data_IF_740929651775
#
_entry.id   IF_740929651775
#
_cell.length_a   1.000
_cell.length_b   1.000
_cell.length_c   1.000
_cell.angle_alpha   90.00
_cell.angle_beta   90.00
_cell.angle_gamma   90.00
#
_symmetry.space_group_name_H-M   'P 1'
#
loop_
_entity.id
_entity.type
_entity.pdbx_description
1 polymer ?
#
# COMPACT_ATOMS: atom_id res chain seq x y z
N UNK A 1 -13.33 -58.17 -49.09
CA UNK A 1 -12.50 -57.94 -47.68
C UNK A 1 -12.26 -57.17 -47.52
N UNK A 2 -12.91 -55.54 -47.77
CA UNK A 2 -12.10 -53.37 -47.50
C UNK A 2 -13.29 -53.30 -46.78
N UNK A 3 -14.32 -53.92 -46.04
CA UNK A 3 -14.69 -53.09 -44.78
C UNK A 3 -15.08 -53.37 -43.66
N UNK A 4 -14.49 -54.92 -43.29
CA UNK A 4 -14.43 -55.33 -41.69
C UNK A 4 -13.53 -54.44 -41.36
N UNK A 5 -12.25 -54.54 -42.09
CA UNK A 5 -11.24 -53.93 -41.06
C UNK A 5 -11.20 -52.32 -40.58
N UNK A 6 -12.04 -51.39 -41.22
CA UNK A 6 -12.38 -50.09 -41.07
C UNK A 6 -12.88 -49.87 -39.95
N UNK A 7 -13.59 -50.97 -39.32
CA UNK A 7 -14.57 -50.76 -38.44
C UNK A 7 -13.75 -51.05 -36.80
N UNK A 8 -12.96 -52.08 -37.03
CA UNK A 8 -11.62 -52.75 -35.69
C UNK A 8 -11.08 -51.08 -35.21
N UNK A 9 -10.57 -50.64 -36.49
CA UNK A 9 -9.81 -49.41 -36.14
C UNK A 9 -10.46 -47.90 -35.31
N UNK A 10 -11.95 -48.42 -35.67
CA UNK A 10 -12.17 -47.10 -34.93
C UNK A 10 -13.25 -47.12 -33.85
N UNK A 11 -13.08 -48.64 -33.22
CA UNK A 11 -13.90 -49.00 -32.00
C UNK A 11 -12.39 -48.89 -30.72
N UNK A 12 -11.33 -48.62 -31.35
CA UNK A 12 -9.97 -48.90 -30.28
C UNK A 12 -9.03 -47.65 -29.78
N UNK A 13 -9.81 -46.29 -30.54
CA UNK A 13 -9.62 -44.82 -30.40
C UNK A 13 -10.33 -43.94 -29.73
N UNK A 14 -11.80 -45.18 -28.76
CA UNK A 14 -13.11 -44.30 -27.87
C UNK A 14 -12.72 -44.80 -26.99
N UNK A 15 -11.38 -45.52 -26.18
CA UNK A 15 -11.31 -46.13 -24.84
C UNK A 15 -10.23 -45.33 -24.42
N UNK A 16 -9.54 -44.49 -24.78
CA UNK A 16 -7.60 -44.13 -23.91
C UNK A 16 -7.98 -42.34 -24.04
N UNK A 17 -8.95 -42.08 -23.58
CA UNK A 17 -8.94 -40.44 -23.19
C UNK A 17 -9.95 -40.37 -21.37
N UNK A 18 -9.96 -41.46 -21.14
CA UNK A 18 -10.31 -41.33 -19.83
C UNK A 18 -8.52 -41.41 -18.70
N UNK A 19 -8.44 -40.47 -18.67
CA UNK A 19 -6.61 -40.14 -17.83
C UNK A 19 -7.76 -39.89 -16.69
N UNK A 20 -8.39 -40.95 -15.87
CA UNK A 20 -8.30 -40.71 -14.39
C UNK A 20 -6.70 -39.17 -14.25
N UNK A 21 -7.21 -38.33 -14.08
CA UNK A 21 -6.55 -37.22 -13.39
C UNK A 21 -6.21 -38.26 -11.83
N UNK A 22 -5.56 -39.01 -12.07
CA UNK A 22 -4.68 -38.89 -10.47
C UNK A 22 -4.80 -37.98 -9.55
N UNK A 23 -5.73 -38.55 -8.18
CA UNK A 23 -5.74 -37.63 -7.01
C UNK A 23 -3.98 -37.13 -6.62
N UNK A 24 -3.55 -36.36 -7.73
CA UNK A 24 -2.38 -35.53 -7.05
C UNK A 24 -3.06 -34.74 -5.86
N UNK A 25 -2.61 -35.36 -4.40
CA UNK A 25 -2.27 -34.12 -3.39
C UNK A 25 -1.96 -33.23 -4.10
N UNK A 26 -2.45 -31.62 -3.68
CA UNK A 26 -1.49 -30.55 -3.87
C UNK A 26 -0.77 -31.22 -3.37
N UNK A 27 0.73 -30.39 -3.80
CA UNK A 27 1.80 -30.38 -2.76
C UNK A 27 1.87 -29.92 -1.52
N UNK A 28 2.30 -30.38 -0.39
CA UNK A 28 2.26 -29.80 0.78
C UNK A 28 2.79 -28.91 0.88
N UNK A 29 2.41 -27.12 1.11
CA UNK A 29 2.65 -26.19 1.04
C UNK A 29 2.50 -25.54 2.06
N UNK A 30 2.27 -26.45 3.50
CA UNK A 30 1.67 -25.87 4.79
C UNK A 30 3.01 -25.10 5.19
N UNK A 31 4.44 -25.46 5.07
CA UNK A 31 5.79 -25.19 6.06
C UNK A 31 6.35 -23.81 4.64
N UNK A 32 5.52 -23.95 3.70
CA UNK A 32 5.97 -22.33 3.06
C UNK A 32 4.74 -20.96 3.61
N UNK A 33 3.57 -21.19 4.05
CA UNK A 33 2.69 -20.54 4.38
C UNK A 33 3.35 -19.32 5.45
N UNK A 34 3.42 -18.08 4.85
CA UNK A 34 4.15 -16.86 6.02
C UNK A 34 3.05 -16.32 6.77
N UNK A 35 1.34 -16.96 6.24
CA UNK A 35 0.61 -16.05 7.10
C UNK A 35 -0.33 -17.69 8.02
N UNK A 36 -1.07 -17.48 9.09
CA UNK A 36 -2.09 -18.50 10.00
C UNK A 36 -2.78 -18.73 8.62
N UNK A 37 -2.99 -20.02 9.12
CA UNK A 37 -3.89 -21.62 8.54
C UNK A 37 -5.58 -20.76 8.78
N UNK A 38 -5.95 -20.33 10.22
CA UNK A 38 -7.33 -19.78 10.95
C UNK A 38 -6.72 -18.91 12.23
N UNK A 39 -7.28 -17.60 11.77
CA UNK A 39 -8.05 -16.94 12.84
C UNK A 39 -9.42 -16.50 13.15
N UNK A 40 -9.90 -16.46 13.96
CA UNK A 40 -11.30 -16.33 14.26
C UNK A 40 -12.05 -15.07 14.32
N UNK A 41 -13.38 -15.37 14.08
CA UNK A 41 -14.12 -13.79 12.93
C UNK A 41 -13.74 -12.62 13.77
N UNK A 42 -14.11 -11.90 12.54
CA UNK A 42 -13.87 -10.42 12.92
C UNK A 42 -14.79 -9.71 13.81
N UNK A 43 -14.29 -8.72 15.18
CA UNK A 43 -15.00 -8.45 16.33
C UNK A 43 -15.56 -7.28 16.29
N UNK A 44 -14.17 -6.41 14.90
CA UNK A 44 -14.39 -5.01 14.71
C UNK A 44 -14.25 -4.81 13.73
N UNK A 45 -14.22 -3.31 12.76
CA UNK A 45 -14.22 -3.03 11.65
C UNK A 45 -12.70 -1.66 11.97
N UNK A 46 -12.03 -1.14 10.82
CA UNK A 46 -10.99 -0.78 10.97
C UNK A 46 -11.18 0.73 11.57
N UNK A 47 -12.28 1.28 11.41
CA UNK A 47 -12.31 2.27 12.21
C UNK A 47 -12.64 2.30 13.68
N UNK A 48 -13.50 1.31 14.18
CA UNK A 48 -13.57 0.78 15.84
C UNK A 48 -11.99 0.51 16.28
N UNK A 49 -10.94 0.06 15.26
CA UNK A 49 -9.73 -0.17 15.90
C UNK A 49 -9.35 1.44 16.06
N UNK A 50 -9.56 2.30 15.15
CA UNK A 50 -8.57 3.55 14.95
C UNK A 50 -9.48 4.55 16.01
N UNK A 51 -10.70 4.01 16.79
CA UNK A 51 -11.07 4.74 17.99
C UNK A 51 -11.15 4.12 18.84
N UNK A 52 -10.17 3.27 18.99
CA UNK A 52 -10.29 1.96 20.23
C UNK A 52 -8.71 2.83 20.68
N UNK A 53 -8.00 2.57 19.67
CA UNK A 53 -6.25 3.12 19.71
C UNK A 53 -6.11 4.73 19.02
N UNK A 54 -7.08 5.47 19.58
CA UNK A 54 -7.22 6.88 18.94
C UNK A 54 -5.74 8.11 19.52
N UNK A 55 -5.32 7.28 20.95
CA UNK A 55 -4.60 8.17 21.72
C UNK A 55 -3.16 7.63 21.40
N UNK A 56 -2.99 6.43 21.50
CA UNK A 56 -1.30 6.10 20.45
C UNK A 56 -1.15 6.19 19.02
N UNK A 57 -2.83 6.48 18.94
CA UNK A 57 -2.12 6.64 17.21
C UNK A 57 -2.28 8.51 17.26
N UNK A 58 -3.12 9.07 17.83
CA UNK A 58 -2.79 10.72 17.58
C UNK A 58 -1.94 11.44 18.31
N UNK A 59 -0.45 10.83 19.08
CA UNK A 59 0.51 11.10 20.14
C UNK A 59 1.39 10.73 19.57
N UNK A 60 2.74 11.64 19.50
CA UNK A 60 3.61 11.13 19.05
C UNK A 60 5.11 10.21 19.82
N UNK A 61 5.23 9.12 18.55
CA UNK A 61 5.97 7.99 19.23
C UNK A 61 5.51 7.16 20.54
N UNK A 62 3.95 7.32 20.26
CA UNK A 62 3.23 6.16 21.14
C UNK A 62 2.53 4.85 20.60
N UNK A 63 2.72 3.82 21.36
CA UNK A 63 2.12 2.63 20.91
C UNK A 63 1.45 2.00 21.93
N UNK A 64 0.25 0.90 21.66
CA UNK A 64 0.01 0.04 22.49
C UNK A 64 0.10 -1.07 22.34
N UNK A 65 0.23 -2.09 23.13
CA UNK A 65 0.11 -3.40 22.71
C UNK A 65 -1.38 -3.96 23.30
N UNK A 66 -2.03 -4.95 22.14
CA UNK A 66 -3.30 -5.08 22.36
C UNK A 66 -3.30 -6.69 23.07
N UNK A 67 -3.48 -6.90 23.92
CA UNK A 67 -3.89 -8.10 25.07
C UNK A 67 -4.92 -9.22 24.54
N UNK A 68 -5.86 -8.81 23.95
CA UNK A 68 -7.06 -9.42 24.03
C UNK A 68 -7.02 -9.97 22.31
N UNK A 69 -8.17 -10.45 21.63
CA UNK A 69 -8.33 -10.83 20.23
C UNK A 69 -9.41 -9.65 20.02
N UNK A 70 -8.63 -8.75 18.86
CA UNK A 70 -9.36 -7.61 18.53
C UNK A 70 -8.91 -7.80 16.94
N UNK A 71 -10.21 -8.40 15.87
CA UNK A 71 -10.47 -9.11 14.80
C UNK A 71 -10.87 -7.98 13.84
N UNK A 72 -10.16 -7.68 12.83
CA UNK A 72 -10.31 -6.75 11.51
C UNK A 72 -10.56 -7.82 10.20
N UNK A 73 -10.89 -7.22 9.21
CA UNK A 73 -10.49 -7.36 8.16
C UNK A 73 -10.05 -6.32 6.85
N UNK A 74 -10.06 -6.51 5.93
CA UNK A 74 -9.43 -5.61 4.55
C UNK A 74 -8.90 -5.83 3.85
N UNK A 75 -9.01 -5.19 2.62
CA UNK A 75 -8.67 -5.79 1.11
C UNK A 75 -7.28 -4.80 1.26
N UNK A 76 -6.16 -5.40 0.64
CA UNK A 76 -5.15 -4.97 0.23
C UNK A 76 -5.12 -3.72 -1.04
N UNK A 77 -4.61 -2.52 -0.45
CA UNK A 77 -4.93 -1.34 -1.42
C UNK A 77 -3.68 -0.53 -2.07
N UNK A 78 -2.36 -1.15 -1.18
CA UNK A 78 -1.33 -1.14 -1.51
C UNK A 78 -0.12 -1.70 -0.67
N UNK A 79 0.86 -1.58 -1.84
CA UNK A 79 1.71 -2.77 -1.47
C UNK A 79 3.31 -2.46 -1.37
N UNK A 80 4.43 -3.10 -1.25
CA UNK A 80 6.04 -2.90 -1.45
C UNK A 80 6.08 -3.48 -3.17
N UNK A 81 4.90 -3.16 -4.34
CA UNK A 81 5.45 -3.67 -5.89
C UNK A 81 6.39 -3.04 -6.80
N UNK A 82 6.66 -1.45 -6.37
CA UNK A 82 7.38 -0.55 -6.57
C UNK A 82 9.03 -0.67 -5.77
N UNK A 83 8.28 -0.80 -4.65
CA UNK A 83 9.27 -0.54 -3.66
C UNK A 83 9.28 0.57 -2.96
N UNK A 84 8.32 2.04 -3.49
CA UNK A 84 8.30 2.90 -2.63
C UNK A 84 7.36 2.97 -1.12
N UNK A 85 6.83 1.74 -1.22
CA UNK A 85 5.92 1.13 0.32
C UNK A 85 6.68 0.29 0.68
N UNK A 86 8.00 0.87 1.60
CA UNK A 86 9.16 -0.19 2.27
C UNK A 86 8.13 -0.85 3.16
N UNK A 87 8.39 -2.25 3.36
CA UNK A 87 8.18 -3.29 4.71
C UNK A 87 6.48 -2.90 5.13
N UNK A 88 5.81 -2.41 4.26
CA UNK A 88 4.42 -2.11 4.63
C UNK A 88 3.17 -2.38 3.52
N UNK A 89 1.96 -3.19 3.78
CA UNK A 89 0.77 -3.12 3.30
C UNK A 89 0.06 -2.06 3.92
N UNK A 90 -1.19 -1.48 2.51
CA UNK A 90 -1.98 -0.93 3.13
C UNK A 90 -3.39 -1.67 3.24
N UNK A 91 -4.10 -1.75 3.96
CA UNK A 91 -5.48 -2.44 4.19
C UNK A 91 -6.79 -1.43 4.08
N UNK A 92 -7.52 -1.02 3.18
CA UNK A 92 -8.85 -0.60 3.26
C UNK A 92 -9.88 -1.67 3.91
N UNK A 93 -10.90 -0.84 4.60
CA UNK A 93 -12.28 -1.99 4.91
C UNK A 93 -12.69 -2.65 4.43
N UNK A 94 -13.62 -3.66 4.55
CA UNK A 94 -14.36 -4.41 3.44
C UNK A 94 -15.77 -3.81 3.67
N UNK A 95 -15.96 -3.99 2.63
CA UNK A 95 -17.60 -2.91 1.73
C UNK A 95 -17.37 -1.50 1.65
N UNK A 96 -15.77 -1.07 2.52
CA UNK A 96 -15.96 0.57 2.26
C UNK A 96 -16.41 0.80 0.56
N UNK A 97 -16.97 2.29 0.32
CA UNK A 97 -17.15 2.69 -0.23
C UNK A 97 -16.35 4.05 -0.11
N UNK A 98 -15.50 4.86 -1.49
CA UNK A 98 -14.95 5.98 -1.40
C UNK A 98 -16.36 6.98 -0.81
N UNK A 99 -15.68 7.66 0.31
CA UNK A 99 -16.07 8.96 1.28
C UNK A 99 -17.29 8.76 1.72
N UNK A 100 -17.24 7.41 2.17
CA UNK A 100 -17.75 7.04 3.37
C UNK A 100 -17.42 7.04 4.61
N UNK A 101 -18.35 7.39 5.70
CA UNK A 101 -17.25 7.58 7.05
C UNK A 101 -16.72 6.36 7.42
N UNK A 102 -16.92 5.52 7.05
CA UNK A 102 -16.28 4.22 7.32
C UNK A 102 -15.51 3.62 6.62
N UNK A 103 -15.16 4.22 5.41
CA UNK A 103 -13.98 4.62 4.58
C UNK A 103 -12.75 4.77 5.21
N UNK A 104 -12.38 3.60 5.97
CA UNK A 104 -11.00 3.85 6.77
C UNK A 104 -9.66 2.73 6.27
N UNK A 105 -8.50 3.00 6.11
CA UNK A 105 -7.74 2.99 5.85
C UNK A 105 -6.63 2.72 7.25
N UNK A 106 -5.38 1.44 7.05
CA UNK A 106 -5.07 1.46 8.00
C UNK A 106 -3.63 0.73 7.24
N UNK A 107 -2.23 0.83 7.74
CA UNK A 107 -0.63 0.61 7.51
C UNK A 107 -0.64 -0.63 7.95
N UNK A 108 -0.24 -1.76 7.59
CA UNK A 108 0.07 -3.24 8.22
C UNK A 108 2.21 -3.26 7.80
N UNK A 109 2.43 -3.07 8.91
CA UNK A 109 3.94 -3.10 8.76
C UNK A 109 4.58 -4.82 8.78
N UNK A 110 4.92 -4.91 7.85
CA UNK A 110 5.73 -6.37 7.66
C UNK A 110 7.14 -6.19 7.46
N UNK A 111 8.30 -7.36 8.61
CA UNK A 111 9.65 -6.74 7.99
C UNK A 111 10.09 -8.00 7.14
N UNK A 112 9.44 -7.45 5.63
CA UNK A 112 10.07 -8.42 4.42
C UNK A 112 10.25 -7.27 3.37
N UNK A 113 10.54 -7.09 2.26
CA UNK A 113 11.26 -6.55 1.15
C UNK A 113 10.43 -6.82 0.20
N UNK A 114 9.56 -8.26 0.10
CA UNK A 114 8.70 -8.80 -1.16
C UNK A 114 7.94 -9.41 -0.76
N UNK A 115 6.56 -8.37 -0.41
CA UNK A 115 5.37 -8.61 -0.09
C UNK A 115 4.35 -8.89 -0.98
N UNK A 116 4.31 -7.77 -1.91
CA UNK A 116 3.55 -7.93 -3.27
C UNK A 116 3.32 -9.37 -3.60
N UNK A 117 3.94 -10.63 -4.01
CA UNK A 117 3.47 -11.65 -4.38
C UNK A 117 2.63 -11.98 -3.37
N UNK A 118 3.19 -12.26 -2.17
CA UNK A 118 2.09 -12.63 -0.98
C UNK A 118 0.52 -11.91 -0.58
N UNK A 119 0.72 -11.05 -0.47
CA UNK A 119 -0.63 -9.70 -0.28
C UNK A 119 -0.85 -8.92 -1.95
N UNK A 120 -1.07 -9.08 -2.74
CA UNK A 120 -1.49 -8.87 -3.58
C UNK A 120 -2.99 -8.04 -3.33
N UNK A 121 -2.79 -6.62 -4.45
CA UNK A 121 -3.89 -6.09 -4.76
C UNK A 121 -5.13 -6.39 -4.75
N UNK A 122 -6.11 -6.13 -3.82
CA UNK A 122 -7.30 -7.09 -3.79
C UNK A 122 -7.54 -8.13 -3.12
N UNK A 123 -6.61 -8.15 -2.44
CA UNK A 123 -6.59 -9.78 -1.37
C UNK A 123 -6.97 -9.06 -0.50
N UNK A 124 -7.83 -9.56 0.36
CA UNK A 124 -8.49 -10.01 1.86
C UNK A 124 -7.78 -10.76 2.75
N UNK A 125 -7.95 -9.78 3.55
CA UNK A 125 -6.50 -10.48 4.65
C UNK A 125 -7.68 -10.27 6.09
N UNK A 126 -7.43 -10.75 6.83
CA UNK A 126 -8.14 -11.24 8.57
C UNK A 126 -6.71 -10.69 9.41
N UNK A 127 -7.33 -9.68 10.19
CA UNK A 127 -5.89 -9.38 11.18
C UNK A 127 -5.97 -9.61 12.36
N UNK A 128 -5.83 -10.58 13.45
CA UNK A 128 -6.28 -10.66 14.85
C UNK A 128 -4.32 -9.65 15.55
N UNK A 129 -5.10 -8.44 16.20
CA UNK A 129 -4.10 -7.68 16.62
C UNK A 129 -3.27 -8.36 17.75
N UNK A 130 -3.89 -9.29 18.65
CA UNK A 130 -3.00 -10.07 19.61
C UNK A 130 -1.83 -10.25 19.82
N UNK A 131 -0.91 -9.53 21.21
CA UNK A 131 0.86 -9.85 20.86
C UNK A 131 1.30 -8.94 19.56
N UNK A 132 0.43 -7.58 18.71
CA UNK A 132 1.11 -6.70 18.13
C UNK A 132 0.85 -5.15 19.00
N UNK A 133 1.14 -4.69 18.48
CA UNK A 133 0.74 -2.80 18.54
C UNK A 133 0.18 -2.36 17.94
N UNK A 134 -0.50 -1.26 18.47
CA UNK A 134 -1.01 0.13 17.22
C UNK A 134 -0.85 1.34 17.55
N UNK A 135 -0.43 2.05 16.96
CA UNK A 135 -0.34 3.47 17.41
C UNK A 135 0.13 3.98 15.95
N UNK A 136 1.10 5.20 15.75
CA UNK A 136 1.87 5.77 14.53
C UNK A 136 2.46 5.67 13.77
N UNK A 137 2.80 5.84 12.50
CA UNK A 137 4.20 6.22 11.96
C UNK A 137 3.93 7.65 11.28
N UNK A 138 4.75 8.79 11.90
CA UNK A 138 4.26 9.94 11.32
C UNK A 138 2.76 10.30 10.99
N UNK A 139 2.27 10.34 12.58
CA UNK A 139 0.82 10.34 12.57
C UNK A 139 -0.19 9.18 11.18
N UNK A 140 0.45 8.49 11.04
CA UNK A 140 0.00 7.57 10.28
C UNK A 140 -0.78 6.39 10.83
N UNK A 141 -1.82 5.97 11.14
CA UNK A 141 -2.49 4.50 11.68
C UNK A 141 -1.39 3.38 11.08
N UNK A 142 -0.97 2.68 12.26
CA UNK A 142 -0.40 0.91 11.80
C UNK A 142 -0.38 0.49 12.79
N UNK A 143 -0.57 -0.54 12.37
CA UNK A 143 -0.31 -2.09 13.06
C UNK A 143 1.08 -3.06 13.04
N UNK A 144 2.00 -2.66 13.86
CA UNK A 144 3.38 -3.43 13.81
C UNK A 144 3.94 -4.09 15.38
N UNK A 145 5.39 -3.97 15.45
CA UNK A 145 5.63 -4.20 16.67
C UNK A 145 6.88 -3.48 17.10
N UNK A 146 7.24 -2.93 18.12
CA UNK A 146 8.13 -2.10 18.95
C UNK A 146 9.49 -2.50 17.97
N UNK A 147 10.36 -1.71 17.61
CA UNK A 147 11.53 -1.64 17.25
C UNK A 147 12.46 -0.94 17.85
N UNK A 148 14.05 -1.08 18.18
CA UNK A 148 15.00 0.05 18.27
C UNK A 148 15.58 0.79 16.84
N UNK A 149 15.81 1.64 16.65
CA UNK A 149 15.90 2.51 15.29
C UNK A 149 17.59 2.48 15.57
N UNK A 150 18.57 2.61 14.64
CA UNK A 150 20.22 2.70 14.34
C UNK A 150 20.57 3.67 15.46
N UNK A 151 19.65 4.81 15.45
CA UNK A 151 19.86 5.72 16.47
C UNK A 151 19.57 5.32 17.88
N UNK A 152 18.94 4.37 18.20
CA UNK A 152 18.12 4.00 19.86
C UNK A 152 17.44 4.25 20.02
N UNK A 153 16.17 5.02 19.14
CA UNK A 153 15.24 5.11 19.18
C UNK A 153 14.22 4.26 19.24
N UNK A 154 13.35 4.12 20.57
CA UNK A 154 12.22 2.95 20.37
C UNK A 154 11.15 3.65 19.31
N UNK A 155 10.58 2.84 18.59
CA UNK A 155 9.54 3.21 17.66
C UNK A 155 8.54 2.05 16.86
N UNK A 156 7.25 2.46 16.57
CA UNK A 156 6.25 1.33 16.10
C UNK A 156 7.21 0.76 14.69
N UNK A 157 7.39 -0.51 14.06
CA UNK A 157 7.93 -0.88 12.81
C UNK A 157 7.05 -2.19 12.65
N UNK A 158 7.75 -2.70 11.81
CA UNK A 158 7.17 -3.49 10.96
C UNK A 158 7.34 -5.14 11.60
N UNK A 159 6.24 -5.92 11.62
CA UNK A 159 6.08 -7.45 12.57
C UNK A 159 6.79 -8.36 11.75
N UNK A 160 7.43 -9.09 12.40
CA UNK A 160 8.33 -10.32 12.11
C UNK A 160 7.06 -10.72 11.54
N UNK A 161 7.88 -11.68 10.39
CA UNK A 161 7.48 -13.17 9.68
C UNK A 161 6.58 -14.06 10.77
N UNK A 162 7.21 -14.24 11.62
CA UNK A 162 6.82 -14.97 12.80
C UNK A 162 5.31 -14.15 13.42
N UNK A 163 4.96 -13.46 13.70
CA UNK A 163 4.25 -12.36 14.35
C UNK A 163 3.01 -12.89 12.56
N UNK A 164 3.69 -12.76 11.42
CA UNK A 164 2.36 -13.08 10.60
C UNK A 164 2.09 -14.29 10.30
N UNK A 165 2.85 -15.06 10.67
CA UNK A 165 2.07 -16.42 10.46
C UNK A 165 0.77 -16.93 11.83
N UNK A 166 0.76 -16.00 13.00
CA UNK A 166 -0.02 -16.47 13.43
C UNK A 166 -1.22 -14.84 13.78
N UNK A 167 -0.68 -14.02 12.75
CA UNK A 167 -1.96 -12.95 12.87
C UNK A 167 -2.09 -12.35 11.81
N UNK A 168 -1.65 -13.07 10.71
CA UNK A 168 -2.51 -12.52 9.35
C UNK A 168 -3.30 -13.52 8.92
N UNK A 169 -4.22 -14.08 8.17
CA UNK A 169 -4.28 -14.69 7.17
C UNK A 169 -5.16 -14.51 5.99
N UNK A 170 -4.87 -15.25 5.01
CA UNK A 170 -5.57 -14.92 3.71
C UNK A 170 -6.92 -15.36 3.83
N UNK A 171 -7.60 -14.80 3.13
CA UNK A 171 -9.28 -15.14 2.73
C UNK A 171 -9.55 -14.88 1.29
N UNK A 172 -9.59 -16.11 1.09
CA UNK A 172 -10.17 -16.05 -0.81
C UNK A 172 -8.91 -15.98 -1.76
N UNK A 173 -9.21 -15.90 -2.19
CA UNK A 173 -8.03 -15.16 -3.82
C UNK A 173 -8.39 -13.75 -4.20
N UNK A 174 -7.25 -13.42 -4.80
CA UNK A 174 -7.26 -11.90 -4.55
C UNK A 174 -8.65 -11.20 -5.71
N UNK A 175 -9.27 -10.18 -6.25
CA UNK A 175 -10.11 -9.62 -6.55
C UNK A 175 -9.71 -8.67 -7.36
N UNK A 176 -9.77 -8.27 -8.42
CA UNK A 176 -8.82 -7.14 -9.13
C UNK A 176 -10.09 -6.18 -9.15
N UNK A 177 -11.07 -6.53 -9.40
CA UNK A 177 -12.16 -6.08 -9.27
C UNK A 177 -13.53 -5.26 -7.64
N UNK A 178 -12.47 -5.50 -6.83
CA UNK A 178 -12.48 -5.33 -5.11
C UNK A 178 -12.88 -3.83 -5.07
N UNK A 179 -14.20 -3.32 -4.63
CA UNK A 179 -14.66 -1.78 -4.73
C UNK A 179 -13.58 -0.90 -3.86
N UNK A 180 -12.87 -1.69 -2.74
CA UNK A 180 -12.04 -1.25 -1.86
C UNK A 180 -10.36 -0.71 -2.72
N UNK A 181 -10.36 -0.93 -4.36
CA UNK A 181 -9.42 -0.69 -4.89
C UNK A 181 -9.88 0.40 -5.32
N UNK A 182 -10.49 1.35 -5.85
CA UNK A 182 -11.42 2.78 -6.26
C UNK A 182 -10.76 3.69 -5.25
N UNK A 183 -9.59 4.24 -6.17
CA UNK A 183 -9.86 5.53 -4.90
C UNK A 183 -10.51 6.33 -4.88
N UNK A 184 -10.07 7.33 -3.82
CA UNK A 184 -11.24 8.50 -3.27
C UNK A 184 -10.47 9.53 -4.16
N UNK A 185 -11.36 10.26 -5.33
CA UNK A 185 -11.26 11.41 -6.27
C UNK A 185 -11.22 12.85 -5.38
N UNK A 186 -10.05 13.49 -5.57
CA UNK A 186 -9.73 14.76 -5.27
C UNK A 186 -9.15 15.51 -6.28
N UNK A 187 -9.44 15.32 -7.11
CA UNK A 187 -9.28 15.77 -9.09
C UNK A 187 -10.48 16.87 -9.43
N UNK A 188 -11.31 16.99 -8.09
CA UNK A 188 -12.31 18.25 -8.47
C UNK A 188 -12.13 19.13 -7.20
N UNK A 189 -12.51 20.38 -7.96
CA UNK A 189 -12.74 21.89 -6.71
C UNK A 189 -13.57 21.25 -5.50
N UNK A 190 -14.30 20.49 -5.17
CA UNK A 190 -14.95 19.94 -3.95
C UNK A 190 -13.89 19.13 -3.32
N UNK A 191 -12.92 18.75 -3.91
CA UNK A 191 -12.28 17.95 -3.52
C UNK A 191 -10.89 18.33 -3.58
N UNK A 192 -10.47 19.05 -3.89
CA UNK A 192 -9.72 20.38 -3.10
C UNK A 192 -9.55 21.09 -2.33
N UNK A 193 -11.22 21.47 -2.09
CA UNK A 193 -11.88 22.31 -0.76
C UNK A 193 -11.65 21.05 0.30
N UNK A 194 -11.90 19.60 0.21
CA UNK A 194 -12.22 18.56 1.44
C UNK A 194 -10.16 18.91 1.69
N UNK A 195 -9.21 18.64 0.91
CA UNK A 195 -7.89 18.72 1.47
C UNK A 195 -7.64 20.07 2.43
N UNK A 196 -7.91 21.16 1.78
CA UNK A 196 -7.84 22.34 2.57
C UNK A 196 -8.87 22.13 3.52
N UNK A 197 -9.67 21.86 4.47
CA UNK A 197 -10.21 21.42 5.42
C UNK A 197 -9.56 21.05 6.66
N UNK A 198 -9.46 21.95 7.18
CA UNK A 198 -8.05 21.37 8.94
C UNK A 198 -9.17 19.97 9.11
N UNK A 199 -10.39 20.54 8.94
CA UNK A 199 -11.16 19.14 10.25
C UNK A 199 -10.59 17.67 9.42
N UNK A 200 -10.28 18.04 7.97
CA UNK A 200 -9.80 16.35 7.26
C UNK A 200 -8.62 16.18 7.64
N UNK A 201 -8.19 16.78 8.57
CA UNK A 201 -6.34 16.78 8.43
C UNK A 201 -5.83 15.97 9.58
N UNK A 202 -7.04 14.57 10.28
CA UNK A 202 -6.92 13.64 11.14
C UNK A 202 -6.81 12.25 10.62
N UNK A 203 -6.44 11.65 12.07
CA UNK A 203 -5.94 9.93 11.80
C UNK A 203 -7.31 9.19 11.32
N UNK A 204 -8.54 9.64 11.01
CA UNK A 204 -9.82 8.74 10.61
C UNK A 204 -9.18 9.00 8.81
N UNK A 205 -8.85 10.06 8.33
CA UNK A 205 -8.03 10.00 6.72
C UNK A 205 -7.35 10.30 6.43
N UNK A 206 -5.81 9.48 7.40
CA UNK A 206 -4.62 9.18 7.23
C UNK A 206 -4.49 7.05 7.52
N UNK A 207 -4.22 6.39 6.83
CA UNK A 207 -3.80 6.75 5.35
C UNK A 207 -5.11 6.58 4.40
N UNK A 208 -5.18 6.92 3.36
CA UNK A 208 -6.17 6.50 1.82
C UNK A 208 -5.68 6.19 0.70
N UNK A 209 -5.85 5.05 0.10
CA UNK A 209 -6.17 5.25 -1.29
C UNK A 209 -6.62 6.80 -1.71
N UNK A 210 -5.60 7.30 -2.85
CA UNK A 210 -6.37 8.48 -3.56
C UNK A 210 -5.72 8.96 -4.72
N UNK A 211 -6.42 9.71 -5.49
CA UNK A 211 -6.19 10.84 -6.96
C UNK A 211 -6.01 11.86 -7.13
N UNK A 212 -5.36 12.54 -7.39
CA UNK A 212 -5.03 13.99 -7.36
C UNK A 212 -4.42 14.32 -8.43
N UNK A 213 -4.59 15.59 -9.04
CA UNK A 213 -4.17 16.18 -10.15
C UNK A 213 -3.69 17.36 -10.02
N UNK A 214 -2.65 17.41 -10.84
CA UNK A 214 -1.53 19.03 -10.59
C UNK A 214 -0.65 19.03 -11.58
N UNK A 215 0.38 20.19 -11.50
CA UNK A 215 1.91 20.19 -11.83
C UNK A 215 2.80 20.36 -10.77
N UNK A 216 3.94 19.05 -11.24
CA UNK A 216 4.96 19.09 -10.99
C UNK A 216 5.70 20.86 -10.29
N UNK A 217 5.89 21.30 -9.41
CA UNK A 217 6.66 22.37 -9.20
C UNK A 217 8.02 23.00 -9.33
N UNK A 218 8.84 21.91 -9.39
CA UNK A 218 10.47 21.87 -9.77
C UNK A 218 10.47 21.75 -11.05
N UNK A 219 9.39 21.46 -12.19
CA UNK A 219 9.79 21.24 -13.50
C UNK A 219 9.14 22.40 -14.51
N UNK A 220 8.80 22.99 -13.62
CA UNK A 220 8.08 24.96 -13.62
C UNK A 220 9.07 26.10 -13.95
N UNK A 221 8.72 26.77 -14.97
CA UNK A 221 9.36 28.07 -14.83
C UNK A 221 10.68 27.94 -15.02
N UNK A 222 11.33 28.88 -14.23
CA UNK A 222 12.71 28.87 -13.68
C UNK A 222 13.27 27.81 -13.31
N UNK A 223 12.60 27.18 -12.41
CA UNK A 223 13.03 25.75 -11.60
C UNK A 223 13.36 24.68 -12.51
N UNK A 224 12.66 24.34 -13.66
CA UNK A 224 13.20 23.50 -14.62
C UNK A 224 14.36 23.14 -14.96
N UNK A 225 15.06 24.50 -14.65
CA UNK A 225 16.42 24.55 -15.58
C UNK A 225 17.49 25.25 -14.27
N UNK A 226 16.65 25.17 -12.73
CA UNK A 226 17.41 25.30 -11.82
C UNK A 226 17.67 23.85 -10.73
N UNK A 227 18.89 23.11 -11.38
CA UNK A 227 19.01 22.26 -10.30
C UNK A 227 19.30 22.12 -8.76
N UNK A 228 18.54 21.93 -8.03
CA UNK A 228 18.39 21.29 -6.61
C UNK A 228 19.74 20.83 -6.45
N UNK A 229 20.49 21.13 -4.93
CA UNK A 229 21.40 20.69 -4.08
C UNK A 229 20.82 19.89 -3.35
N UNK A 230 21.39 18.61 -2.84
CA UNK A 230 21.39 17.78 -2.41
C UNK A 230 21.11 18.13 -0.76
N UNK A 231 20.99 18.16 0.03
CA UNK A 231 21.10 19.13 1.52
C UNK A 231 22.24 18.03 2.49
N UNK A 232 21.88 16.46 2.29
CA UNK A 232 23.24 15.40 2.48
C UNK A 232 24.11 14.83 1.85
N UNK A 233 23.62 15.16 0.91
CA UNK A 233 25.12 14.96 -0.60
C UNK A 233 25.93 16.22 -1.13
N UNK A 234 25.33 16.92 -0.72
CA UNK A 234 25.83 18.23 -1.43
C UNK A 234 26.16 18.55 -2.66
N UNK A 235 25.35 17.40 -3.73
CA UNK A 235 25.82 16.95 -5.05
C UNK A 235 24.13 17.96 -5.77
N UNK A 236 24.75 18.34 -7.22
CA UNK A 236 22.79 18.86 -7.64
C UNK A 236 22.69 17.44 -8.64
N UNK A 237 20.91 17.25 -8.24
CA UNK A 237 20.48 17.23 -9.48
C UNK A 237 21.09 17.07 -10.89
N UNK A 238 20.27 15.65 -11.49
CA UNK A 238 20.45 15.69 -13.20
C UNK A 238 19.32 16.54 -13.77
N UNK A 239 19.73 17.04 -14.99
CA UNK A 239 18.41 17.63 -15.92
C UNK A 239 18.51 16.72 -17.09
N UNK A 240 17.23 16.38 -17.72
CA UNK A 240 16.14 16.93 -16.96
C UNK A 240 15.97 16.42 -15.54
N UNK A 241 14.74 16.64 -14.89
CA UNK A 241 15.01 16.57 -12.92
C UNK A 241 13.93 14.66 -13.47
N UNK A 242 14.40 13.96 -12.63
CA UNK A 242 13.49 13.18 -12.40
C UNK A 242 12.92 13.03 -11.04
N UNK A 243 11.97 12.14 -10.88
CA UNK A 243 11.14 12.19 -9.26
C UNK A 243 12.06 12.26 -7.94
N UNK A 244 12.36 10.96 -8.19
CA UNK A 244 13.92 10.94 -6.80
C UNK A 244 14.95 10.28 -7.33
N UNK A 245 15.78 11.51 -7.90
CA UNK A 245 17.50 11.36 -8.01
C UNK A 245 17.96 10.94 -6.98
N UNK A 246 18.91 9.91 -6.80
CA UNK A 246 19.66 9.44 -5.16
C UNK A 246 20.50 10.50 -4.66
N UNK A 247 21.08 11.90 -5.54
CA UNK A 247 21.82 13.16 -4.74
C UNK A 247 20.80 13.47 -4.41
N UNK A 248 19.12 13.53 -4.09
CA UNK A 248 18.48 14.67 -3.19
C UNK A 248 18.19 13.93 -1.78
N UNK A 249 18.72 12.78 -1.66
CA UNK A 249 18.07 11.73 -1.09
C UNK A 249 18.01 12.47 0.89
N UNK A 250 16.90 12.44 1.60
CA UNK A 250 16.66 12.48 2.98
C UNK A 250 17.27 11.37 3.79
N UNK A 251 17.06 11.52 5.15
CA UNK A 251 17.11 10.54 5.98
C UNK A 251 16.69 8.96 5.87
N UNK A 252 15.67 9.66 5.21
CA UNK A 252 14.53 8.16 4.77
C UNK A 252 14.57 7.49 3.49
N UNK A 253 15.59 7.90 2.88
CA UNK A 253 16.20 7.35 1.47
C UNK A 253 14.84 8.01 0.46
N UNK A 254 14.43 9.22 0.34
CA UNK A 254 13.26 9.74 -0.08
C UNK A 254 13.72 10.98 -0.62
N UNK A 255 12.91 11.34 -1.74
CA UNK A 255 12.87 13.02 -2.28
C UNK A 255 11.36 12.92 -2.39
N UNK A 256 11.12 14.25 -1.90
CA UNK A 256 9.76 15.05 -1.81
C UNK A 256 9.47 16.00 -3.31
N UNK A 257 8.86 16.17 -3.92
CA UNK A 257 8.37 16.92 -4.42
C UNK A 257 6.73 17.96 -4.56
N UNK A 258 6.84 18.51 -4.97
CA UNK A 258 5.81 19.97 -4.65
C UNK A 258 4.18 19.35 -6.01
N UNK A 259 3.67 18.96 -5.64
CA UNK A 259 2.42 18.94 -6.98
C UNK A 259 1.56 20.23 -6.54
N UNK A 260 1.51 21.28 -7.38
CA UNK A 260 0.83 22.08 -7.18
C UNK A 260 -0.92 21.64 -7.88
N UNK A 261 -1.96 21.66 -6.95
CA UNK A 261 -3.06 21.43 -7.67
C UNK A 261 -3.61 22.68 -8.33
N UNK A 262 -4.73 21.72 -9.14
CA UNK A 262 -5.37 22.83 -10.44
C UNK A 262 -5.69 23.83 -9.59
N UNK A 263 -6.73 24.33 -9.12
CA UNK A 263 -6.51 25.54 -8.44
C UNK A 263 -5.73 26.31 -8.08
N UNK A 264 -4.31 25.90 -7.92
CA UNK A 264 -3.44 26.80 -7.67
C UNK A 264 -3.25 26.98 -5.89
N UNK A 265 -4.71 27.38 -5.47
CA UNK A 265 -4.26 27.30 -3.37
C UNK A 265 -3.84 26.13 -2.84
N UNK A 266 -3.77 25.40 -3.22
CA UNK A 266 -3.09 24.32 -2.19
C UNK A 266 -1.96 23.48 -3.09
N UNK A 267 -1.12 22.64 -2.34
CA UNK A 267 -0.21 21.66 -2.92
C UNK A 267 0.17 20.49 -1.81
N UNK A 268 0.43 19.23 -2.32
CA UNK A 268 0.49 18.37 -2.12
C UNK A 268 2.41 17.77 -2.15
N UNK A 269 2.65 17.01 -1.23
CA UNK A 269 3.91 16.15 -1.55
C UNK A 269 3.92 14.98 -2.27
N UNK A 270 4.78 14.66 -3.21
CA UNK A 270 4.91 13.60 -3.97
C UNK A 270 5.67 12.83 -2.88
N UNK A 271 5.42 11.87 -2.58
CA UNK A 271 6.76 11.65 -2.05
C UNK A 271 7.83 9.95 -2.54
N UNK A 272 8.58 10.01 -2.96
CA UNK A 272 9.02 8.91 -3.61
C UNK A 272 10.51 8.61 -3.22
N UNK A 273 10.61 7.23 -2.76
CA UNK A 273 11.61 6.56 -2.27
C UNK A 273 13.16 6.61 -3.85
N UNK A 274 14.16 6.89 -3.61
CA UNK A 274 15.62 6.59 -4.28
C UNK A 274 15.71 5.36 -4.75
N UNK A 275 14.66 3.92 -4.17
CA UNK A 275 15.15 2.96 -4.81
C UNK A 275 13.92 2.14 -5.31
N UNK A 276 13.30 3.07 -6.08
CA UNK A 276 11.95 2.46 -6.95
C UNK A 276 12.32 2.80 -8.45
N UNK A 277 10.90 2.25 -9.30
CA UNK A 277 11.11 2.49 -10.97
C UNK A 277 10.65 4.00 -10.57
N UNK A 278 9.89 4.12 -9.75
CA UNK A 278 8.94 5.73 -10.24
C UNK A 278 10.42 6.64 -9.86
N UNK A 279 11.22 6.68 -9.30
CA UNK A 279 12.61 7.37 -8.80
C UNK A 279 13.25 8.15 -10.43
N UNK A 280 13.50 7.00 -10.95
CA UNK A 280 14.62 7.28 -12.15
C UNK A 280 13.45 7.77 -13.83
N UNK A 281 11.74 8.14 -13.15
CA UNK A 281 11.41 8.78 -14.38
C UNK A 281 11.54 10.17 -14.51
N UNK A 282 11.61 11.12 -15.65
CA UNK A 282 11.52 11.68 -15.97
C UNK A 282 9.95 13.21 -15.84
N UNK A 283 9.99 14.28 -14.72
CA UNK A 283 8.87 14.34 -14.23
C UNK A 283 8.37 15.47 -15.49
N UNK A 284 6.85 14.83 -15.73
CA UNK A 284 6.35 15.39 -16.62
C UNK A 284 5.88 17.26 -16.88
N UNK A 285 5.92 17.77 -17.01
CA UNK A 285 5.97 19.32 -17.46
C UNK A 285 4.34 19.73 -17.08
N UNK A 286 3.74 19.22 -17.95
CA UNK A 286 1.89 18.98 -17.88
C UNK A 286 1.26 18.76 -16.87
N UNK A 287 -0.07 18.69 -17.09
CA UNK A 287 -1.20 18.27 -15.79
C UNK A 287 -1.26 16.75 -16.29
N UNK A 288 -1.27 16.44 -14.81
CA UNK A 288 -1.12 14.52 -14.63
C UNK A 288 -1.94 14.10 -13.50
N UNK A 289 -2.70 13.29 -13.22
CA UNK A 289 -3.35 12.26 -12.41
C UNK A 289 -2.25 11.37 -11.45
N UNK A 290 -2.26 11.52 -10.33
CA UNK A 290 -1.35 10.39 -9.89
C UNK A 290 -2.57 10.02 -8.65
N UNK A 291 -2.02 8.36 -8.65
CA UNK A 291 -3.18 7.78 -7.69
C UNK A 291 -1.95 7.34 -6.63
N UNK A 292 -2.51 6.73 -5.55
CA UNK A 292 -1.56 6.42 -4.60
C UNK A 292 -2.00 6.51 -2.84
N UNK A 293 -0.98 6.27 -2.19
CA UNK A 293 -1.44 6.12 -0.94
C UNK A 293 -1.15 7.60 -0.09
N UNK A 294 -2.38 8.30 0.25
CA UNK A 294 -1.97 9.65 0.74
C UNK A 294 -2.04 9.18 2.46
N UNK A 295 -0.97 10.33 2.78
CA UNK A 295 -1.38 10.75 4.34
C UNK A 295 -0.99 11.80 4.68
N UNK A 296 -1.37 11.86 5.85
CA UNK A 296 -0.97 13.04 6.75
C UNK A 296 -0.19 12.95 7.95
N UNK A 297 1.55 14.00 7.77
CA UNK A 297 1.92 14.92 8.72
C UNK A 297 2.21 15.40 9.43
N UNK A 298 2.59 17.00 8.50
CA UNK A 298 2.41 18.25 8.53
C UNK A 298 1.60 19.05 7.44
N UNK A 299 1.72 18.13 6.63
CA UNK A 299 0.67 18.04 5.21
C UNK A 299 0.43 17.36 4.57
N UNK A 300 -0.27 17.46 3.84
CA UNK A 300 -0.77 15.95 2.55
C UNK A 300 0.33 15.46 1.74
N UNK A 301 0.62 14.40 1.82
CA UNK A 301 2.14 13.57 1.11
C UNK A 301 1.26 12.60 0.65
N UNK A 302 1.91 12.20 -0.27
CA UNK A 302 1.53 10.91 -1.16
C UNK A 302 2.52 10.06 -1.76
N UNK A 303 2.45 8.53 -1.42
CA UNK A 303 3.70 7.92 -2.60
C UNK A 303 2.47 7.31 -2.39
N UNK A 304 3.00 7.50 -4.56
CA UNK A 304 2.93 5.91 -5.56
C UNK A 304 3.08 5.27 -5.42
N UNK A 305 2.24 3.48 -5.67
CA UNK A 305 2.39 2.42 -5.60
C UNK A 305 3.37 2.08 -6.69
N UNK A 306 2.89 2.44 -7.87
CA UNK A 306 3.77 1.80 -9.15
C UNK A 306 3.90 2.98 -10.20
N UNK A 307 4.55 2.80 -11.20
CA UNK A 307 4.71 3.81 -12.26
C UNK A 307 3.46 3.95 -13.05
N UNK A 308 2.76 2.78 -13.52
CA UNK A 308 1.02 2.77 -13.72
C UNK A 308 0.07 3.77 -12.66
N UNK A 309 0.49 4.44 -11.61
CA UNK A 309 -0.37 5.29 -10.56
C UNK A 309 0.00 7.03 -11.47
N UNK A 310 0.74 7.14 -12.37
CA UNK A 310 0.85 8.39 -12.52
C UNK A 310 0.08 8.11 -14.13
N UNK A 311 -0.72 9.32 -14.88
CA UNK A 311 -1.55 9.23 -15.66
C UNK A 311 -1.90 10.87 -16.22
#
# INVERSE_FOLDING_TARGET
MNKIFSIIFGATLAFSMASCMDSHDEPNTDNFLITAKQIGEPNTTIYGVKEKFKTPISTNNTFEQVKEDIIFEGVVVGNDVSGNLYQTIVIRHIGSTPEATDDQCIQVGIKHTILYPYFALGQRIRVNLKGLYVGNYSRTPKVGQPYYTSSGNLRLGPMLLEKVATNIQLIGKPNSEAPELTPRDFTTSEGEQWLRDSNNRNYLNSPMLAKVSGLIKEVQGSEKDNPATGALSGRKEPLPKIFAPEVLYDAGYAVDRTLLLKSNNSSITIRTSTQNDIAFLPIPADTHTYTGIMSYYSNWQMQMRSVNDIK
#
